data_IF_740065123459
#
_entry.id   IF_740065123459
#
_cell.length_a   1.000
_cell.length_b   1.000
_cell.length_c   1.000
_cell.angle_alpha   90.00
_cell.angle_beta   90.00
_cell.angle_gamma   90.00
#
_symmetry.space_group_name_H-M   'P 1'
#
loop_
_entity.id
_entity.type
_entity.pdbx_description
1 polymer ?
#
# COMPACT_ATOMS: atom_id res chain seq x y z
N UNK A 1 -0.70 18.21 -18.90
CA UNK A 1 -1.77 18.34 -17.95
C UNK A 1 -2.44 17.69 -17.61
N UNK A 2 -2.77 17.23 -16.52
CA UNK A 2 -3.42 16.06 -15.79
C UNK A 2 -5.01 15.72 -16.29
N UNK A 3 -5.13 14.54 -16.61
CA UNK A 3 -6.48 13.88 -17.19
C UNK A 3 -7.50 13.62 -16.11
N UNK A 4 -7.40 13.86 -15.27
CA UNK A 4 -8.09 13.04 -13.77
C UNK A 4 -7.71 13.49 -12.79
N UNK A 5 -8.21 12.83 -11.60
CA UNK A 5 -7.78 13.21 -10.20
C UNK A 5 -8.01 11.77 -9.88
N UNK A 6 -6.79 11.05 -9.02
CA UNK A 6 -7.79 9.51 -8.29
C UNK A 6 -7.38 9.71 -6.83
N UNK A 7 -8.65 9.30 -6.29
CA UNK A 7 -8.55 9.43 -4.83
C UNK A 7 -8.66 7.96 -4.04
N UNK A 8 -7.44 7.85 -3.49
CA UNK A 8 -7.65 6.38 -2.86
C UNK A 8 -7.41 6.33 -1.61
N UNK A 9 -8.22 5.44 -0.89
CA UNK A 9 -8.48 5.42 0.88
C UNK A 9 -8.05 3.84 0.98
N UNK A 10 -6.97 3.94 1.65
CA UNK A 10 -6.51 2.41 2.31
C UNK A 10 -7.25 2.53 3.61
N UNK A 11 -8.24 1.73 3.60
CA UNK A 11 -9.00 1.56 4.91
C UNK A 11 -8.14 0.96 5.56
N UNK A 12 -7.78 -0.79 5.34
CA UNK A 12 -7.46 -1.97 5.97
C UNK A 12 -7.42 -3.28 5.66
N UNK A 13 -6.54 -3.95 6.18
CA UNK A 13 -6.07 -4.81 6.02
C UNK A 13 -6.26 -6.72 6.60
N UNK A 14 -6.62 -7.44 6.00
CA UNK A 14 -7.49 -8.46 6.93
C UNK A 14 -6.24 -9.53 6.59
N UNK A 15 -6.04 -10.69 7.69
CA UNK A 15 -5.59 -11.96 7.81
C UNK A 15 -4.30 -11.61 6.57
N UNK A 16 -3.56 -10.93 7.23
CA UNK A 16 -1.96 -10.76 6.61
C UNK A 16 -1.12 -11.52 7.10
N UNK A 17 -0.40 -12.20 6.08
CA UNK A 17 0.41 -13.15 6.66
C UNK A 17 1.82 -13.01 7.38
N UNK A 18 1.70 -13.81 8.63
CA UNK A 18 2.93 -13.75 9.74
C UNK A 18 4.15 -13.96 8.54
N UNK A 19 5.24 -12.65 9.14
CA UNK A 19 6.53 -12.81 8.41
C UNK A 19 7.11 -13.00 9.98
N UNK A 20 7.37 -12.75 10.59
CA UNK A 20 7.48 -13.52 12.10
C UNK A 20 7.67 -14.76 12.42
N UNK A 21 8.94 -15.10 13.24
CA UNK A 21 8.72 -16.53 13.90
C UNK A 21 7.95 -16.46 15.27
N UNK A 22 8.11 -14.71 15.25
CA UNK A 22 7.66 -14.96 16.98
C UNK A 22 7.05 -13.24 16.92
N UNK A 23 5.68 -13.04 16.96
CA UNK A 23 4.95 -11.38 16.88
C UNK A 23 4.18 -11.22 16.01
N UNK A 24 3.23 -10.38 15.71
CA UNK A 24 2.53 -10.12 14.25
C UNK A 24 2.93 -8.57 13.94
N UNK A 25 2.52 -8.74 12.44
CA UNK A 25 3.39 -7.63 11.36
C UNK A 25 3.38 -6.21 12.11
N UNK A 26 4.55 -5.88 11.54
CA UNK A 26 4.19 -3.82 11.96
C UNK A 26 3.77 -3.60 10.47
N UNK A 27 2.82 -3.31 10.08
CA UNK A 27 2.38 -3.31 8.41
C UNK A 27 2.13 -2.09 8.27
N UNK A 28 2.52 -1.29 6.81
CA UNK A 28 2.47 -0.49 6.16
C UNK A 28 2.32 -0.45 4.42
N UNK A 29 1.49 0.25 4.23
CA UNK A 29 1.16 -0.03 2.86
C UNK A 29 1.65 0.99 1.40
N UNK A 30 2.88 0.92 0.58
CA UNK A 30 3.41 1.93 -0.34
C UNK A 30 2.51 1.37 -1.45
N UNK A 31 2.00 2.91 -1.56
CA UNK A 31 0.79 2.86 -2.88
C UNK A 31 1.66 3.45 -4.18
N UNK A 32 1.37 3.39 -5.20
CA UNK A 32 2.18 4.20 -6.55
C UNK A 32 1.72 4.15 -7.61
N UNK A 33 1.46 5.22 -8.59
CA UNK A 33 0.86 5.23 -9.55
C UNK A 33 2.39 4.96 -10.73
N UNK A 34 1.73 3.91 -11.74
CA UNK A 34 2.64 3.10 -13.09
C UNK A 34 4.00 3.64 -12.55
N UNK A 35 4.42 2.49 -10.77
CA UNK A 35 5.70 2.27 -10.72
C UNK A 35 6.62 3.73 -10.25
N UNK A 36 5.90 4.74 -10.36
CA UNK A 36 6.15 6.14 -10.04
C UNK A 36 5.09 6.61 -8.80
N UNK A 37 5.38 8.38 -8.31
CA UNK A 37 4.60 8.99 -7.14
C UNK A 37 4.17 8.02 -6.27
N UNK A 38 5.31 7.36 -5.45
CA UNK A 38 5.48 6.51 -4.38
C UNK A 38 4.76 7.11 -3.01
N UNK A 39 4.13 6.64 -2.35
CA UNK A 39 3.21 7.28 -1.10
C UNK A 39 3.59 6.20 -0.36
N UNK A 40 3.18 6.12 1.09
CA UNK A 40 3.08 5.07 2.23
C UNK A 40 2.05 5.77 3.31
N UNK A 41 1.47 4.54 3.61
CA UNK A 41 0.98 4.92 5.19
C UNK A 41 1.59 5.04 6.26
N UNK A 42 1.51 5.19 7.34
CA UNK A 42 1.75 5.40 8.59
C UNK A 42 1.93 3.74 8.92
N UNK A 43 2.69 3.16 9.65
CA UNK A 43 2.92 1.61 10.48
C UNK A 43 1.73 1.41 11.32
N UNK A 44 1.14 0.17 10.93
CA UNK A 44 0.18 -0.23 12.25
C UNK A 44 1.04 -0.94 13.12
N UNK A 45 1.40 -1.02 14.18
CA UNK A 45 2.36 -2.17 14.85
C UNK A 45 1.82 -3.32 15.20
N UNK A 46 2.35 -4.19 15.48
CA UNK A 46 1.73 -5.80 16.10
C UNK A 46 0.15 -6.18 15.74
N UNK A 47 -0.28 -5.66 14.61
CA UNK A 47 -1.39 -6.42 14.06
C UNK A 47 -0.99 -6.72 12.47
N UNK A 48 -1.84 -8.03 12.32
CA UNK A 48 -2.01 -9.12 11.00
C UNK A 48 -3.55 -8.78 10.73
N UNK A 49 -4.33 -7.09 11.33
CA UNK A 49 -5.69 -6.64 10.56
C UNK A 49 -5.42 -5.40 11.40
N UNK A 50 -4.28 -4.22 10.27
CA UNK A 50 -4.06 -3.11 10.56
C UNK A 50 -5.31 -2.29 9.83
N UNK A 51 -5.47 -1.23 10.59
CA UNK A 51 -6.36 -0.26 9.73
C UNK A 51 -5.48 1.05 10.21
N UNK A 52 -5.62 1.54 8.73
CA UNK A 52 -4.98 2.77 8.65
C UNK A 52 -6.14 4.00 8.43
N UNK A 53 -7.13 3.49 7.63
CA UNK A 53 -8.06 4.87 7.23
C UNK A 53 -7.38 5.78 6.42
N UNK A 54 -6.40 5.86 5.95
CA UNK A 54 -5.62 7.12 4.69
C UNK A 54 -5.86 7.01 3.55
N UNK A 55 -6.21 8.52 3.22
CA UNK A 55 -6.08 9.07 1.86
C UNK A 55 -4.92 9.42 0.89
N UNK A 56 -4.68 8.72 -0.58
CA UNK A 56 -4.02 9.23 -0.97
C UNK A 56 -4.76 10.39 -2.20
N UNK A 57 -4.00 11.38 -3.59
CA UNK A 57 -4.34 11.63 -4.37
C UNK A 57 -3.33 11.92 -5.48
N UNK A 58 -3.63 10.95 -6.60
CA UNK A 58 -2.76 11.18 -7.66
C UNK A 58 -3.24 11.65 -8.59
N UNK A 59 -2.45 12.45 -9.81
CA UNK A 59 -2.70 13.21 -10.73
C UNK A 59 -2.58 12.11 -11.82
N UNK A 60 -3.57 11.68 -12.97
CA UNK A 60 -4.03 10.73 -13.47
C UNK A 60 -2.76 11.32 -15.14
N UNK A 61 -2.73 10.90 -15.50
CA UNK A 61 -2.06 10.54 -16.88
C UNK A 61 -2.88 10.07 -18.23
N UNK A 62 -2.17 10.39 -19.23
CA UNK A 62 -3.53 9.88 -20.34
C UNK A 62 -2.28 8.60 -20.81
N UNK A 63 -3.58 7.25 -20.27
CA UNK A 63 -3.30 6.09 -20.76
C UNK A 63 -2.95 5.38 -19.72
N UNK A 64 -3.18 3.95 -19.82
CA UNK A 64 -2.75 2.72 -19.08
C UNK A 64 -2.40 2.93 -17.21
N UNK A 65 -2.58 3.99 -16.71
CA UNK A 65 -2.87 4.51 -15.12
C UNK A 65 -2.86 3.10 -14.35
N UNK A 66 -1.93 2.80 -13.89
CA UNK A 66 -2.48 1.24 -13.06
C UNK A 66 -1.54 1.96 -11.87
N UNK A 67 -2.73 1.91 -10.13
CA UNK A 67 -2.30 1.90 -9.35
C UNK A 67 -1.82 0.87 -8.70
N UNK A 68 -0.80 0.67 -8.53
CA UNK A 68 -0.07 -0.74 -7.25
C UNK A 68 -0.06 -0.23 -6.27
N UNK A 69 0.05 -1.29 -5.02
CA UNK A 69 -0.22 -1.62 -3.32
C UNK A 69 0.47 -2.58 -3.03
N UNK A 70 2.04 -2.30 -2.34
CA UNK A 70 2.54 -3.20 -1.67
C UNK A 70 2.19 -3.07 -0.57
N UNK A 71 2.43 -4.67 0.77
CA UNK A 71 2.32 -4.57 1.58
C UNK A 71 3.67 -4.84 2.63
N UNK A 72 4.14 -4.21 3.23
CA UNK A 72 5.41 -4.65 3.81
C UNK A 72 5.00 -4.95 5.69
N UNK A 73 6.20 -5.36 6.30
CA UNK A 73 6.45 -5.55 7.43
C UNK A 73 7.47 -4.29 7.63
N UNK A 74 7.53 -3.73 8.98
CA UNK A 74 8.66 -2.27 9.39
C UNK A 74 9.55 -2.95 10.09
N UNK A 75 9.73 -3.93 10.87
CA UNK A 75 10.21 -4.60 11.81
C UNK A 75 11.71 -5.25 11.76
N UNK A 76 11.31 -6.24 9.87
CA UNK A 76 12.23 -7.03 9.53
C UNK A 76 13.53 -5.90 9.06
N UNK A 77 14.44 -6.06 9.04
CA UNK A 77 15.92 -5.70 8.51
C UNK A 77 15.84 -6.09 6.92
N UNK A 78 15.45 -5.19 6.19
CA UNK A 78 15.25 -5.83 4.95
C UNK A 78 13.52 -5.19 4.97
N UNK A 79 13.44 -4.89 3.44
CA UNK A 79 12.04 -5.03 2.88
C UNK A 79 11.32 -6.03 2.43
N UNK A 80 10.54 -6.60 3.83
CA UNK A 80 9.94 -8.25 3.64
C UNK A 80 8.49 -7.88 2.93
N UNK A 81 8.09 -8.17 1.63
CA UNK A 81 7.36 -8.00 1.34
C UNK A 81 5.93 -9.13 1.92
N UNK A 82 4.92 -8.60 2.21
CA UNK A 82 3.70 -9.58 2.52
C UNK A 82 3.13 -9.84 1.50
N UNK A 83 2.83 -8.69 0.74
CA UNK A 83 2.08 -9.19 -0.04
C UNK A 83 1.68 -7.57 -1.62
N UNK A 84 1.20 -7.68 -2.30
CA UNK A 84 1.12 -7.19 -3.36
C UNK A 84 -0.58 -7.02 -4.28
N UNK A 85 -0.83 -5.89 -4.79
CA UNK A 85 -2.01 -5.89 -5.17
C UNK A 85 -1.41 -4.71 -6.75
N UNK A 86 -2.52 -4.60 -7.66
CA UNK A 86 -2.57 -3.72 -8.76
C UNK A 86 -3.86 -3.95 -8.89
N UNK A 87 -4.63 -2.58 -9.82
CA UNK A 87 -5.57 -2.11 -10.22
C UNK A 87 -5.22 -1.10 -11.28
N UNK A 88 -5.65 -1.66 -12.60
CA UNK A 88 -5.68 -1.15 -13.93
C UNK A 88 -7.05 0.17 -14.16
N UNK A 89 -6.46 1.67 -14.01
CA UNK A 89 -7.77 2.48 -14.22
C UNK A 89 -8.00 2.20 -15.87
N UNK A 90 -9.56 2.11 -15.87
CA UNK A 90 -10.05 2.39 -17.34
C UNK A 90 -10.10 3.50 -17.90
#
# INVERSE_FOLDING_TARGET
>A
MPTGTLEVIIVEGRHLKDRDLVGQNDAYVEIYLDKKYKQRTTTFSNSNHPTWNERFTFNLQKGDDTIHFDVYDADVVGRDSIGSGKVKLK
#
